data_IF_589726350535
#
_entry.id   IF_589726350535
#
_cell.length_a   1.000
_cell.length_b   1.000
_cell.length_c   1.000
_cell.angle_alpha   90.00
_cell.angle_beta   90.00
_cell.angle_gamma   90.00
#
_symmetry.space_group_name_H-M   'P 1'
#
loop_
_entity.id
_entity.type
_entity.pdbx_description
1 polymer ?
#
# COMPACT_ATOMS: atom_id res chain seq x y z
N UNK A 1 -30.28 -1.81 -6.62
CA UNK A 1 -29.52 -1.17 -5.17
C UNK A 1 -28.11 -1.54 -6.11
N UNK A 2 -26.87 -0.78 -5.84
CA UNK A 2 -25.56 -0.87 -6.00
C UNK A 2 -25.18 -0.84 -4.53
N UNK A 3 -25.10 -2.37 -4.00
CA UNK A 3 -23.95 -2.68 -2.94
C UNK A 3 -22.39 -2.35 -3.54
N UNK A 4 -22.36 -1.07 -2.63
CA UNK A 4 -21.19 -0.88 -2.54
C UNK A 4 -20.04 -1.97 -2.31
N UNK A 5 -18.75 -2.68 -3.30
CA UNK A 5 -18.25 -3.25 -3.00
C UNK A 5 -17.25 -2.98 -1.87
N UNK A 6 -17.13 -3.49 -0.66
CA UNK A 6 -15.60 -3.39 0.26
C UNK A 6 -15.08 -4.07 -0.05
N UNK A 7 -13.65 -3.16 -0.03
CA UNK A 7 -12.18 -3.52 -0.62
C UNK A 7 -11.55 -4.98 -0.16
N UNK A 8 -12.13 -5.29 0.98
CA UNK A 8 -11.50 -6.77 1.85
C UNK A 8 -11.32 -7.46 1.59
N UNK A 9 -12.48 -8.17 0.27
CA UNK A 9 -12.31 -9.16 -0.45
C UNK A 9 -11.56 -9.66 -1.23
N UNK A 10 -10.85 -8.23 -1.56
CA UNK A 10 -9.60 -8.25 -2.60
C UNK A 10 -8.53 -9.54 -2.19
N UNK A 11 -7.99 -9.93 -3.08
CA UNK A 11 -6.94 -10.73 -2.49
C UNK A 11 -5.38 -10.12 -2.87
N UNK A 12 -4.61 -9.36 -2.28
CA UNK A 12 -3.52 -8.75 -2.45
C UNK A 12 -1.99 -9.58 -2.09
N UNK A 13 -1.14 -9.61 -3.23
CA UNK A 13 0.18 -9.96 -2.93
C UNK A 13 1.24 -8.61 -3.00
N UNK A 14 2.21 -8.46 -1.96
CA UNK A 14 3.03 -7.70 -2.12
C UNK A 14 4.42 -7.73 -2.35
N UNK A 15 5.14 -7.60 -2.88
CA UNK A 15 6.98 -8.09 -3.08
C UNK A 15 7.43 -7.59 -1.98
N UNK A 16 7.55 -7.47 -0.79
CA UNK A 16 8.03 -6.75 0.37
C UNK A 16 8.44 -7.48 1.65
N UNK A 17 9.38 -7.83 2.07
CA UNK A 17 9.32 -8.84 3.34
C UNK A 17 9.67 -7.63 4.63
N UNK A 18 9.54 -6.49 4.44
CA UNK A 18 9.49 -5.79 5.73
C UNK A 18 8.94 -4.55 5.33
N UNK A 19 7.55 -3.75 6.70
CA UNK A 19 7.47 -2.22 6.11
C UNK A 19 8.03 -1.57 6.73
N UNK A 20 7.76 -0.12 6.95
CA UNK A 20 8.21 1.12 7.96
C UNK A 20 7.11 0.69 8.61
N UNK A 21 7.35 0.71 9.80
CA UNK A 21 6.62 1.11 11.24
C UNK A 21 6.85 2.31 11.27
N UNK A 22 5.06 3.05 12.05
CA UNK A 22 5.39 4.18 12.31
C UNK A 22 4.86 4.75 13.67
N UNK A 23 5.18 5.88 14.18
CA UNK A 23 4.63 6.40 15.45
C UNK A 23 2.84 6.60 15.95
N UNK A 24 2.44 7.05 16.84
CA UNK A 24 0.94 7.57 17.04
C UNK A 24 0.65 8.56 16.88
N UNK A 25 2.00 9.25 15.79
CA UNK A 25 1.78 9.92 14.91
C UNK A 25 1.12 9.80 13.27
N UNK A 26 1.35 8.88 13.05
CA UNK A 26 1.57 8.18 11.89
C UNK A 26 3.18 8.45 10.82
N UNK A 27 4.03 8.85 11.85
CA UNK A 27 5.00 9.26 11.50
C UNK A 27 6.08 7.85 11.52
N UNK A 28 7.21 7.35 10.31
CA UNK A 28 8.01 6.20 10.27
C UNK A 28 8.85 6.57 11.01
N UNK A 29 9.16 5.75 12.54
CA UNK A 29 10.30 5.84 12.90
C UNK A 29 11.98 5.38 12.49
N UNK A 30 11.58 4.88 11.16
CA UNK A 30 12.84 4.55 10.64
C UNK A 30 12.97 3.39 10.64
N UNK A 31 12.34 2.02 11.43
CA UNK A 31 12.66 0.80 12.00
C UNK A 31 11.85 0.31 10.29
N UNK A 32 12.68 -0.33 9.83
CA UNK A 32 12.72 -1.68 8.64
C UNK A 32 12.08 -2.80 9.26
N UNK A 33 10.29 -3.15 9.88
CA UNK A 33 9.88 -4.41 10.39
C UNK A 33 9.37 -5.44 9.67
N UNK A 34 10.08 -6.70 9.97
CA UNK A 34 9.56 -7.86 8.84
C UNK A 34 8.04 -8.38 8.50
N UNK A 35 7.35 -8.25 7.94
CA UNK A 35 6.30 -8.97 7.34
C UNK A 35 5.47 -9.92 8.16
N UNK A 36 6.85 -11.07 8.31
CA UNK A 36 6.61 -12.49 9.02
C UNK A 36 5.86 -12.60 10.35
N UNK A 37 4.96 -13.39 10.11
CA UNK A 37 3.76 -13.41 11.14
C UNK A 37 3.19 -12.52 11.82
N UNK A 38 3.24 -11.36 10.78
CA UNK A 38 2.32 -10.36 11.38
C UNK A 38 0.80 -10.17 9.96
N UNK A 39 -0.29 -8.99 10.74
CA UNK A 39 -0.68 -8.94 9.71
C UNK A 39 -0.65 -8.24 8.47
N UNK A 40 0.38 -7.98 8.31
CA UNK A 40 1.22 -6.77 7.74
C UNK A 40 2.13 -7.89 6.35
N UNK A 41 1.88 -9.13 6.41
CA UNK A 41 2.56 -10.64 5.57
C UNK A 41 1.07 -10.60 4.47
N UNK A 42 1.79 -9.91 3.25
CA UNK A 42 1.47 -9.95 2.18
C UNK A 42 2.15 -10.87 0.79
N UNK A 43 3.29 -10.56 1.46
CA UNK A 43 4.43 -12.19 0.50
C UNK A 43 3.69 -13.00 -0.19
N UNK A 44 2.59 -13.71 -0.03
CA UNK A 44 1.90 -14.87 -0.63
C UNK A 44 -0.17 -13.70 -0.89
N UNK A 45 -0.64 -14.11 -1.87
CA UNK A 45 -1.94 -13.85 -1.44
C UNK A 45 -2.62 -13.98 -0.64
N UNK A 46 -3.31 -13.13 -0.01
CA UNK A 46 -4.46 -13.31 1.33
C UNK A 46 -5.36 -11.79 0.46
N UNK A 47 -6.32 -12.45 1.25
CA UNK A 47 -7.85 -10.89 1.10
C UNK A 47 -6.76 -10.13 2.53
N UNK A 48 -7.63 -8.91 1.51
CA UNK A 48 -7.06 -7.63 2.48
C UNK A 48 -7.98 -7.66 3.86
N UNK A 49 -9.08 -8.35 3.85
CA UNK A 49 -9.57 -8.61 5.29
C UNK A 49 -9.63 -9.66 6.29
N UNK A 50 -8.40 -10.15 5.75
CA UNK A 50 -7.77 -11.32 6.42
C UNK A 50 -7.73 -11.63 8.08
N UNK A 51 -6.90 -10.40 7.89
CA UNK A 51 -6.10 -10.20 9.58
C UNK A 51 -6.17 -8.60 9.53
N UNK A 52 -7.23 -8.35 9.24
CA UNK A 52 -7.66 -6.18 9.01
C UNK A 52 -8.02 -6.29 10.83
N UNK A 53 -8.22 -6.74 10.91
CA UNK A 53 -8.92 -6.79 12.72
C UNK A 53 -7.99 -7.33 13.83
N UNK A 54 -7.15 -7.33 13.40
CA UNK A 54 -6.19 -8.55 14.21
C UNK A 54 -5.67 -7.44 15.47
N UNK A 55 -5.24 -7.97 16.43
CA UNK A 55 -4.34 -6.78 17.65
C UNK A 55 -3.62 -6.69 17.19
N UNK A 56 -3.04 -5.44 16.65
CA UNK A 56 -1.92 -5.49 16.67
C UNK A 56 -1.52 -3.65 16.31
N UNK A 57 -0.75 -3.10 17.36
CA UNK A 57 -0.26 -1.56 17.35
C UNK A 57 -0.26 -0.85 16.13
N UNK A 58 0.53 -1.32 14.84
CA UNK A 58 0.75 -0.56 14.07
C UNK A 58 -1.11 -0.69 13.26
N UNK A 59 -1.76 -1.74 12.98
CA UNK A 59 -3.17 -1.42 12.48
C UNK A 59 -3.86 -0.41 13.22
N UNK A 60 -3.85 -0.31 14.92
CA UNK A 60 -4.55 0.30 15.85
C UNK A 60 -4.13 2.01 15.44
N UNK A 61 -2.71 2.26 15.12
CA UNK A 61 -2.36 3.73 14.32
C UNK A 61 -3.20 4.03 13.30
N UNK A 62 -3.04 3.33 12.46
CA UNK A 62 -3.17 3.37 10.81
C UNK A 62 -5.02 2.92 10.27
N UNK A 63 -5.60 2.66 12.20
CA UNK A 63 -7.32 2.34 11.86
C UNK A 63 -7.55 1.64 10.57
N UNK A 64 -6.46 0.97 9.85
CA UNK A 64 -6.32 -0.45 9.47
C UNK A 64 -4.95 -0.59 8.51
N UNK A 65 -4.92 -0.84 7.60
CA UNK A 65 -3.76 -0.42 6.96
C UNK A 65 -3.49 0.84 6.34
N UNK A 66 -2.46 1.41 6.71
CA UNK A 66 -1.99 2.92 6.27
C UNK A 66 -0.43 2.73 5.89
N UNK A 67 0.32 1.73 5.81
CA UNK A 67 1.66 1.71 5.64
C UNK A 67 2.51 1.50 4.79
N UNK A 68 3.72 2.11 4.71
CA UNK A 68 4.66 1.80 3.30
C UNK A 68 5.44 0.48 3.80
N UNK A 69 5.17 -0.39 3.14
CA UNK A 69 6.02 -1.14 2.33
C UNK A 69 6.83 -1.42 1.64
N UNK A 70 8.51 -1.93 2.12
CA UNK A 70 9.76 -1.73 1.36
C UNK A 70 9.52 -3.00 0.02
N UNK A 71 9.71 -2.25 -1.13
CA UNK A 71 9.91 -3.52 -2.25
C UNK A 71 11.16 -3.98 -2.16
N UNK A 72 10.89 -5.66 -2.17
CA UNK A 72 12.05 -6.55 -1.71
C UNK A 72 13.54 -6.05 -3.77
N UNK A 73 14.84 -5.79 -2.96
CA UNK A 73 15.36 -5.47 -4.33
C UNK A 73 15.20 -6.72 -5.54
N UNK A 74 15.56 -5.80 -6.64
CA UNK A 74 15.31 -6.62 -7.63
C UNK A 74 17.09 -6.64 -9.00
N UNK A 75 16.95 -7.51 -9.88
CA UNK A 75 18.23 -7.45 -10.24
C UNK A 75 18.17 -6.22 -11.68
N UNK A 76 16.28 -5.91 -12.02
CA UNK A 76 15.65 -5.16 -13.14
C UNK A 76 15.36 -4.20 -12.10
N UNK A 77 15.32 -2.83 -13.22
CA UNK A 77 15.08 -1.18 -12.49
C UNK A 77 13.67 -1.47 -12.18
N UNK A 78 12.97 -1.62 -12.77
CA UNK A 78 11.34 -2.01 -12.37
C UNK A 78 11.27 -3.39 -11.67
N UNK A 79 10.29 -3.60 -10.83
CA UNK A 79 9.80 -4.56 -9.93
C UNK A 79 8.65 -4.59 -9.94
N UNK A 80 7.78 -5.98 -9.77
CA UNK A 80 6.43 -6.18 -9.72
C UNK A 80 6.44 -5.93 -8.50
N UNK A 81 5.88 -4.74 -7.70
CA UNK A 81 5.30 -4.45 -6.17
C UNK A 81 4.32 -5.49 -5.57
N UNK A 82 3.23 -5.46 -6.45
CA UNK A 82 2.27 -5.74 -6.18
C UNK A 82 1.54 -6.39 -7.28
N UNK A 83 0.42 -7.16 -6.80
CA UNK A 83 -0.71 -8.09 -7.88
C UNK A 83 -2.15 -8.08 -6.61
N UNK A 84 -2.92 -7.52 -7.55
CA UNK A 84 -4.41 -7.27 -6.87
C UNK A 84 -5.25 -8.01 -7.98
N UNK A 85 -6.43 -9.24 -7.35
CA UNK A 85 -6.84 -9.84 -7.72
C UNK A 85 -8.30 -9.82 -6.95
N UNK A 86 -9.63 -9.83 -7.99
CA UNK A 86 -10.84 -9.79 -7.35
C UNK A 86 -11.19 -10.61 -8.04
N UNK A 87 -11.92 -11.78 -6.99
CA UNK A 87 -12.35 -13.37 -7.21
C UNK A 87 -13.24 -13.47 -8.40
N UNK A 88 -14.00 -12.73 -7.24
CA UNK A 88 -15.65 -12.44 -7.82
C UNK A 88 -15.41 -11.96 -9.57
N UNK A 89 -15.06 -11.14 -10.24
CA UNK A 89 -14.92 -10.34 -11.27
C UNK A 89 -13.99 -10.99 -12.19
N UNK A 90 -12.83 -11.99 -11.58
CA UNK A 90 -11.73 -12.06 -12.27
C UNK A 90 -10.73 -10.92 -12.42
N UNK A 91 -11.01 -9.87 -11.97
CA UNK A 91 -10.25 -8.61 -12.50
C UNK A 91 -8.57 -8.80 -11.96
N UNK A 92 -7.90 -8.42 -12.32
CA UNK A 92 -6.12 -8.40 -11.98
C UNK A 92 -5.68 -7.48 -12.27
N UNK A 93 -5.19 -6.81 -10.85
CA UNK A 93 -3.95 -5.37 -11.56
C UNK A 93 -2.53 -6.37 -10.37
N UNK A 94 -1.71 -5.79 -11.91
CA UNK A 94 -0.15 -5.70 -11.36
C UNK A 94 0.27 -4.36 -11.51
N UNK A 95 1.18 -3.89 -10.30
CA UNK A 95 2.39 -2.82 -10.14
C UNK A 95 3.70 -2.89 -10.37
N UNK A 96 4.25 -2.39 -10.92
CA UNK A 96 5.58 -2.43 -11.46
C UNK A 96 6.08 -1.18 -10.89
N UNK A 97 7.40 -0.52 -10.41
CA UNK A 97 7.76 0.45 -10.38
C UNK A 97 9.00 0.49 -10.41
N UNK A 98 9.93 1.65 -10.70
CA UNK A 98 11.30 2.00 -10.05
C UNK A 98 11.50 2.56 -8.50
N UNK A 99 10.22 2.87 -7.72
CA UNK A 99 10.38 3.12 -6.24
C UNK A 99 10.68 2.06 -5.37
N UNK A 100 11.38 2.82 -4.69
CA UNK A 100 11.87 1.65 -3.07
C UNK A 100 10.54 1.35 -2.16
N UNK A 101 9.20 1.85 -2.27
CA UNK A 101 8.17 1.36 -1.18
C UNK A 101 6.66 1.50 -2.05
N UNK A 102 6.38 1.15 -1.84
CA UNK A 102 4.79 0.97 -1.52
C UNK A 102 3.55 0.95 -0.60
N UNK A 103 2.83 2.42 -0.71
CA UNK A 103 1.83 2.32 0.58
C UNK A 103 0.60 1.77 0.26
N UNK A 104 0.38 1.10 0.95
CA UNK A 104 -0.78 0.45 0.91
C UNK A 104 -1.38 1.17 2.10
N UNK A 105 -2.82 1.96 1.30
CA UNK A 105 -3.98 2.47 2.45
C UNK A 105 -5.49 1.96 2.03
N UNK A 106 -6.04 2.01 2.96
CA UNK A 106 -7.50 1.09 2.90
C UNK A 106 -8.88 1.77 2.74
N UNK A 107 -8.41 3.23 2.64
CA UNK A 107 -9.70 4.27 2.74
C UNK A 107 -9.75 4.11 3.87
N UNK A 108 -9.00 3.94 5.11
CA UNK A 108 -9.57 3.90 6.50
C UNK A 108 -10.00 4.99 7.22
N UNK A 109 -9.90 6.48 6.62
CA UNK A 109 -11.01 8.37 7.14
C UNK A 109 -12.05 8.67 6.26
N UNK A 110 -11.84 7.64 5.23
CA UNK A 110 -13.23 7.79 4.57
C UNK A 110 -14.76 7.51 5.16
N UNK A 111 -15.42 9.18 5.49
CA UNK A 111 -15.98 8.90 6.54
C UNK A 111 -17.46 9.36 6.59
N UNK A 112 -18.03 9.37 4.98
CA UNK A 112 -19.13 8.97 3.93
C UNK A 112 -19.89 10.64 4.01
N UNK A 113 -18.95 11.54 3.79
CA UNK A 113 -19.24 13.19 4.08
C UNK A 113 -19.30 13.74 2.74
N UNK A 114 -17.76 12.74 1.74
CA UNK A 114 -18.02 13.21 0.58
C UNK A 114 -19.33 11.81 -0.47
N UNK A 115 -19.49 13.22 -1.51
CA UNK A 115 -19.99 12.47 -2.22
C UNK A 115 -19.59 11.66 -3.77
N UNK A 116 -20.11 10.38 -3.77
CA UNK A 116 -19.76 9.88 -5.05
C UNK A 116 -19.84 10.25 -6.29
N UNK A 117 -19.61 10.14 -7.41
CA UNK A 117 -19.96 10.39 -8.76
C UNK A 117 -21.46 10.07 -9.05
N UNK A 118 -21.63 8.63 -9.11
CA UNK A 118 -22.86 7.64 -9.30
C UNK A 118 -23.86 8.19 -8.07
N UNK A 119 -23.65 9.22 -7.19
CA UNK A 119 -24.86 9.09 -6.25
C UNK A 119 -24.16 8.02 -4.89
N UNK A 120 -24.88 8.83 -3.76
CA UNK A 120 -24.32 7.97 -1.77
C UNK A 120 -22.83 8.92 -1.92
N UNK A 121 -21.70 8.10 -0.87
CA UNK A 121 -21.07 8.67 -0.53
C UNK A 121 -19.81 7.85 -0.14
N UNK A 122 -18.35 7.75 -0.19
CA UNK A 122 -17.40 7.52 0.32
C UNK A 122 -17.70 7.23 1.73
N UNK A 123 -17.41 5.94 1.95
CA UNK A 123 -17.30 5.63 3.23
C UNK A 123 -16.00 4.50 3.75
N UNK A 124 -15.58 4.14 5.01
CA UNK A 124 -14.43 3.45 5.33
C UNK A 124 -14.55 2.24 4.25
N UNK A 125 -13.08 1.47 3.96
CA UNK A 125 -12.94 0.51 3.36
C UNK A 125 -14.02 -0.12 1.83
N UNK A 126 -14.55 1.59 1.06
CA UNK A 126 -14.55 1.60 -0.15
C UNK A 126 -13.74 1.60 -1.25
N UNK A 127 -12.61 1.97 -0.87
CA UNK A 127 -11.61 2.01 -2.07
C UNK A 127 -10.54 1.52 -1.11
N UNK A 128 -9.14 1.49 -2.22
CA UNK A 128 -7.78 1.25 -1.19
C UNK A 128 -7.06 1.93 -2.37
N UNK A 129 -5.53 2.26 -2.11
CA UNK A 129 -4.54 2.67 -2.84
C UNK A 129 -3.33 1.91 -2.48
N UNK A 130 -2.67 1.69 -3.98
CA UNK A 130 -1.00 1.12 -3.65
C UNK A 130 -0.63 2.18 -4.53
N UNK A 131 0.12 3.30 -3.42
CA UNK A 131 1.04 4.38 -3.64
C UNK A 131 2.76 4.01 -4.04
N UNK A 132 3.17 3.99 -5.42
CA UNK A 132 4.63 3.48 -5.43
C UNK A 132 4.96 4.95 -4.73
N UNK A 133 6.09 4.92 -4.29
CA UNK A 133 7.23 6.45 -4.10
C UNK A 133 8.44 5.72 -2.56
N UNK A 134 8.97 7.15 -2.69
CA UNK A 134 10.06 7.11 -1.91
C UNK A 134 9.90 6.76 -0.30
N UNK A 135 10.37 6.29 0.54
CA UNK A 135 9.81 6.20 1.75
C UNK A 135 9.29 7.60 2.65
N UNK A 136 8.26 7.89 2.84
CA UNK A 136 7.96 8.65 3.88
C UNK A 136 8.76 9.14 4.74
N UNK A 137 9.07 10.41 5.06
CA UNK A 137 10.12 11.17 6.35
C UNK A 137 11.28 10.85 5.74
N UNK A 138 11.66 10.40 4.56
CA UNK A 138 13.31 10.26 4.11
C UNK A 138 14.14 11.45 4.48
N UNK A 139 14.06 12.64 4.46
CA UNK A 139 14.77 13.66 4.74
C UNK A 139 15.27 13.64 6.10
N UNK A 140 14.13 13.15 7.21
CA UNK A 140 14.60 13.27 8.87
C UNK A 140 15.22 11.59 9.06
N UNK A 141 15.01 10.68 8.59
CA UNK A 141 15.43 9.52 8.22
C UNK A 141 16.59 8.96 7.54
N UNK A 142 18.35 8.82 8.20
CA UNK A 142 19.46 8.94 7.70
C UNK A 142 19.77 7.63 7.10
N UNK A 143 18.66 6.44 7.90
CA UNK A 143 19.11 4.88 7.17
C UNK A 143 17.95 4.83 5.57
N UNK A 144 17.51 5.86 5.19
CA UNK A 144 16.24 5.92 3.91
C UNK A 144 17.05 6.37 3.18
N UNK A 145 16.73 6.03 1.49
CA UNK A 145 17.18 6.19 0.30
C UNK A 145 16.81 7.78 0.37
N UNK A 146 18.17 8.39 0.14
CA UNK A 146 17.70 10.30 0.32
C UNK A 146 16.93 10.93 -1.07
N UNK A 147 15.72 11.39 -0.79
CA UNK A 147 15.27 11.95 -1.91
C UNK A 147 15.49 13.66 -1.76
N UNK A 148 16.90 13.78 -1.64
CA UNK A 148 17.60 15.13 -2.01
C UNK A 148 17.73 15.14 -2.99
N UNK A 149 17.21 16.25 -4.04
CA UNK A 149 17.57 16.47 -5.65
C UNK A 149 18.44 17.83 -5.85
N UNK A 150 19.65 17.62 -6.04
CA UNK A 150 20.69 18.74 -6.21
C UNK A 150 20.11 19.64 -7.11
N UNK A 151 20.63 20.84 -7.41
CA UNK A 151 21.08 21.89 -8.89
C UNK A 151 21.18 21.12 -9.89
N UNK A 152 20.48 21.49 -10.82
CA UNK A 152 20.82 20.30 -12.54
C UNK A 152 20.68 18.95 -12.54
N UNK A 153 20.18 18.56 -11.49
CA UNK A 153 19.80 16.64 -11.42
C UNK A 153 18.45 16.78 -11.82
N UNK A 154 17.79 15.94 -12.20
CA UNK A 154 16.48 15.51 -12.79
C UNK A 154 15.91 14.01 -12.30
N UNK A 155 14.86 14.58 -11.51
CA UNK A 155 13.88 13.60 -11.11
C UNK A 155 13.62 12.46 -12.21
N UNK A 156 13.33 11.43 -12.06
CA UNK A 156 12.47 10.38 -13.02
C UNK A 156 12.44 9.39 -11.96
N UNK A 157 10.76 8.99 -12.37
CA UNK A 157 9.95 8.25 -12.02
C UNK A 157 9.30 7.32 -12.93
N UNK A 158 9.05 5.74 -12.74
CA UNK A 158 8.18 5.11 -13.60
C UNK A 158 7.31 4.14 -12.54
N UNK A 159 6.25 4.12 -12.62
CA UNK A 159 5.07 2.91 -12.32
C UNK A 159 4.04 2.60 -13.60
N UNK A 160 4.03 1.21 -13.50
CA UNK A 160 3.03 0.46 -14.77
C UNK A 160 2.24 0.19 -13.77
N UNK A 161 0.75 -0.24 -14.46
CA UNK A 161 -0.14 -1.09 -14.18
C UNK A 161 -0.69 -1.68 -15.52
N UNK A 162 -0.87 -2.75 -15.02
CA UNK A 162 -0.99 -3.81 -16.26
C UNK A 162 -2.42 -4.70 -16.00
N UNK A 163 -3.65 -4.12 -16.55
CA UNK A 163 -4.69 -4.73 -16.45
C UNK A 163 -5.40 -6.45 -17.20
N UNK A 164 -5.89 -7.25 -16.24
CA UNK A 164 -6.05 -8.65 -16.79
C UNK A 164 -7.33 -8.78 -15.91
N UNK A 165 -7.89 -10.07 -16.93
CA UNK A 165 -8.84 -10.41 -16.29
C UNK A 165 -8.53 -12.42 -16.33
N UNK A 166 -8.68 -13.05 -15.32
CA UNK A 166 -8.36 -14.35 -15.22
C UNK A 166 -9.57 -15.33 -15.98
#
# INVERSE_FOLDING_TARGET
>A
MYKRQQILDHELMINADAFLAVDENQIPTGAHTAVAQTPFDFSSFKTIGKDFNAENKQLEIGNGYDHCFVINPSETAMVEAAVVQHPKSGRVMKVFTDQPGVQLYTGNFLDNTLTAKNGGTYGPQTGFCLETQHFPDAPNQPNFPTTTLNPGETFTSETWFQFSVK
#
